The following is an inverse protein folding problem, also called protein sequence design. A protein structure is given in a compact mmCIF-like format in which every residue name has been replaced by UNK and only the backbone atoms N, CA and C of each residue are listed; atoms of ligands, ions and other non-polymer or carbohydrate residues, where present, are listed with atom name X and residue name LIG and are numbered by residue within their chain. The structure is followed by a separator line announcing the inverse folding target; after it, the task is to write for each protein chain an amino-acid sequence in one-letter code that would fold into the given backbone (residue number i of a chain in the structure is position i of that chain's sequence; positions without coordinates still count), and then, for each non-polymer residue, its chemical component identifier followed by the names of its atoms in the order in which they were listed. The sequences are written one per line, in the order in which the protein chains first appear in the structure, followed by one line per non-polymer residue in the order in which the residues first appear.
data_IF_826111445602
#
_entry.id   IF_826111445602
#
_cell.length_a   1.000
_cell.length_b   1.000
_cell.length_c   1.000
_cell.angle_alpha   90.00
_cell.angle_beta   90.00
_cell.angle_gamma   90.00
#
_symmetry.space_group_name_H-M   'P 1'
#
loop_
_entity.id
_entity.type
_entity.pdbx_description
1 polymer ?
#
# COMPACT_ATOMS: atom_id res chain seq x y z
N UNK A 1 4.61 -15.81 -27.62
CA UNK A 1 4.14 -13.85 -27.56
C UNK A 1 5.21 -13.71 -26.05
N UNK A 2 6.12 -13.12 -26.51
CA UNK A 2 7.05 -12.55 -25.61
C UNK A 2 6.08 -11.22 -24.85
N UNK A 3 6.18 -11.89 -23.55
CA UNK A 3 5.13 -11.15 -22.53
C UNK A 3 6.22 -10.42 -21.92
N UNK A 4 4.96 -9.21 -22.71
CA UNK A 4 5.94 -7.55 -21.86
C UNK A 4 5.59 -7.73 -20.74
N UNK A 5 7.04 -7.44 -19.66
CA UNK A 5 7.27 -6.95 -18.97
C UNK A 5 6.29 -5.72 -18.22
N UNK A 6 5.55 -5.98 -17.20
CA UNK A 6 4.92 -4.74 -16.24
C UNK A 6 5.95 -3.54 -16.11
N UNK A 7 6.84 -3.86 -15.26
CA UNK A 7 7.80 -3.19 -14.77
C UNK A 7 8.80 -3.58 -14.99
N UNK A 8 10.17 -2.62 -14.51
CA UNK A 8 11.90 -2.81 -14.56
C UNK A 8 12.24 -2.43 -13.13
N UNK A 9 13.05 -3.03 -12.64
CA UNK A 9 14.01 -2.44 -11.45
C UNK A 9 15.09 -1.77 -11.44
N UNK A 10 15.16 -0.52 -11.42
CA UNK A 10 16.56 0.74 -11.17
C UNK A 10 17.28 0.29 -10.06
N UNK A 11 18.76 0.34 -10.45
CA UNK A 11 19.32 0.71 -9.26
C UNK A 11 19.42 1.86 -8.24
N UNK A 12 19.54 1.99 -7.09
CA UNK A 12 19.66 2.72 -6.31
C UNK A 12 20.85 3.05 -5.26
N UNK A 13 20.82 4.34 -5.01
CA UNK A 13 21.81 4.45 -3.92
C UNK A 13 21.79 3.61 -2.67
N UNK A 14 20.05 3.61 -2.19
CA UNK A 14 20.02 2.61 -0.97
C UNK A 14 20.50 0.79 -1.08
N UNK A 15 21.80 0.83 -0.64
CA UNK A 15 22.10 -0.74 -0.62
C UNK A 15 21.29 -1.67 -0.74
N UNK A 16 20.76 -2.35 -1.44
CA UNK A 16 19.86 -3.47 -1.65
C UNK A 16 18.63 -3.39 -1.87
N UNK A 17 18.19 -2.01 -2.45
CA UNK A 17 16.63 -1.57 -2.95
C UNK A 17 16.87 -0.96 -4.08
N UNK A 18 16.18 -2.01 -5.34
CA UNK A 18 15.73 -1.24 -6.96
C UNK A 18 14.18 -0.30 -6.26
N UNK A 19 14.39 0.71 -7.40
CA UNK A 19 13.24 1.96 -7.46
C UNK A 19 12.02 1.00 -8.77
N UNK A 20 10.91 0.61 -8.40
CA UNK A 20 10.72 0.17 -9.62
C UNK A 20 9.86 0.93 -10.39
N UNK A 21 10.06 1.02 -11.58
CA UNK A 21 9.28 1.78 -12.61
C UNK A 21 8.57 0.66 -13.70
N UNK A 22 7.22 1.72 -14.26
CA UNK A 22 6.35 0.67 -15.06
C UNK A 22 7.03 0.82 -16.43
N UNK A 23 6.80 -0.27 -17.45
CA UNK A 23 6.45 -0.18 -18.63
C UNK A 23 5.99 0.02 -19.47
N UNK A 24 4.67 -0.19 -19.16
CA UNK A 24 3.35 -0.12 -19.90
C UNK A 24 2.72 0.92 -18.38
N UNK A 25 1.39 0.76 -19.56
CA UNK A 25 0.06 1.61 -18.38
C UNK A 25 -0.88 0.32 -17.92
N UNK A 26 -1.01 0.36 -17.05
CA UNK A 26 -2.04 -0.75 -16.01
C UNK A 26 -2.71 0.06 -14.54
N UNK A 27 -3.60 -0.42 -14.16
CA UNK A 27 -4.53 -0.52 -12.62
C UNK A 27 -5.64 0.42 -13.06
N UNK A 28 -6.51 0.32 -12.94
CA UNK A 28 -7.92 0.84 -13.01
C UNK A 28 -8.06 1.94 -11.62
N UNK A 29 -7.29 1.57 -10.18
CA UNK A 29 -7.29 2.26 -9.61
C UNK A 29 -6.20 3.75 -9.49
N UNK A 30 -5.21 3.23 -9.40
CA UNK A 30 -3.74 3.98 -9.30
C UNK A 30 -3.09 4.34 -11.00
N UNK A 31 -4.00 4.32 -12.03
CA UNK A 31 -4.02 4.85 -13.50
C UNK A 31 -2.78 4.55 -13.80
N UNK A 32 -1.82 3.75 -13.29
CA UNK A 32 -0.32 3.82 -13.61
C UNK A 32 0.13 3.71 -14.62
N UNK A 33 0.95 4.88 -15.39
CA UNK A 33 1.55 5.56 -17.03
C UNK A 33 2.56 4.49 -17.20
N UNK A 34 2.81 4.33 -18.17
CA UNK A 34 4.53 3.71 -18.95
C UNK A 34 5.48 5.34 -18.40
N UNK A 35 6.61 4.64 -17.88
CA UNK A 35 7.47 5.79 -17.02
C UNK A 35 7.13 6.00 -15.72
N UNK A 36 6.00 5.62 -15.17
CA UNK A 36 6.03 6.06 -13.77
C UNK A 36 6.97 5.59 -12.43
N UNK A 37 7.64 6.24 -11.58
CA UNK A 37 8.52 5.63 -10.83
C UNK A 37 7.26 5.23 -9.35
N UNK A 38 7.43 4.20 -9.15
CA UNK A 38 6.88 3.30 -8.12
C UNK A 38 7.94 3.46 -6.91
N UNK A 39 7.38 2.45 -5.71
CA UNK A 39 8.31 2.58 -4.15
C UNK A 39 9.79 1.73 -4.48
N UNK A 40 10.00 1.15 -3.57
CA UNK A 40 11.24 0.51 -3.27
C UNK A 40 11.08 -1.45 -2.89
N UNK A 41 11.66 -2.42 -3.77
CA UNK A 41 11.61 -3.61 -3.56
C UNK A 41 12.98 -3.63 -3.44
N UNK A 42 13.59 -5.14 -2.66
CA UNK A 42 14.45 -5.35 -2.91
C UNK A 42 14.96 -6.68 -3.91
N UNK A 43 13.79 -6.99 -4.58
CA UNK A 43 14.30 -8.01 -5.92
C UNK A 43 12.83 -8.45 -6.21
N UNK A 44 13.01 -8.63 -7.42
CA UNK A 44 11.79 -9.00 -8.54
C UNK A 44 10.95 -10.25 -7.67
N UNK A 45 11.00 -10.46 -6.79
CA UNK A 45 10.41 -11.52 -5.95
C UNK A 45 9.02 -10.99 -5.27
N UNK A 46 9.94 -9.65 -4.48
CA UNK A 46 8.86 -9.03 -4.26
C UNK A 46 8.00 -8.23 -4.52
N UNK A 47 7.44 -8.09 -5.77
CA UNK A 47 6.43 -7.75 -6.14
C UNK A 47 5.88 -8.36 -7.78
N UNK A 48 4.68 -9.03 -7.50
CA UNK A 48 4.26 -9.63 -9.14
C UNK A 48 4.12 -8.76 -10.65
N UNK A 49 4.50 -9.53 -11.77
CA UNK A 49 4.55 -8.73 -12.60
C UNK A 49 3.26 -8.99 -13.23
N UNK A 50 2.45 -10.01 -12.69
CA UNK A 50 0.94 -10.14 -13.12
C UNK A 50 0.38 -9.26 -12.47
N UNK A 51 -1.16 -8.83 -13.12
CA UNK A 51 -2.06 -7.99 -12.49
C UNK A 51 -1.86 -6.46 -12.18
N UNK A 52 -2.41 -6.09 -11.18
CA UNK A 52 -2.74 -4.38 -11.12
C UNK A 52 -1.68 -4.12 -9.85
N UNK A 53 -1.16 -5.42 -8.85
CA UNK A 53 -0.66 -5.28 -8.12
C UNK A 53 0.98 -4.01 -8.22
N UNK A 54 1.13 -2.89 -7.32
CA UNK A 54 2.11 -2.52 -7.19
C UNK A 54 2.56 -1.65 -6.08
N UNK A 55 3.75 -1.09 -5.91
CA UNK A 55 4.51 -0.70 -4.94
C UNK A 55 4.63 1.30 -5.35
N UNK A 56 3.51 2.06 -4.76
CA UNK A 56 4.35 3.68 -4.79
C UNK A 56 5.26 4.20 -3.71
N UNK A 57 5.07 5.57 -4.25
CA UNK A 57 6.03 6.40 -3.21
C UNK A 57 6.79 5.90 -2.93
N UNK A 58 6.76 6.03 -1.39
CA UNK A 58 8.41 5.50 -0.51
C UNK A 58 8.23 4.14 0.49
N UNK A 59 6.81 3.45 -0.07
CA UNK A 59 6.36 2.37 0.02
C UNK A 59 8.07 1.42 -0.20
N UNK A 60 8.34 0.26 0.99
CA UNK A 60 9.24 -0.59 0.94
C UNK A 60 9.51 -1.61 0.95
N UNK A 61 9.34 -2.88 0.11
CA UNK A 61 8.85 -4.29 0.14
C UNK A 61 10.31 -4.63 0.23
N UNK A 62 10.73 -6.09 1.62
CA UNK A 62 11.56 -6.63 1.19
C UNK A 62 11.81 -8.38 2.13
N UNK A 63 12.97 -8.37 1.80
CA UNK A 63 13.11 -10.09 2.21
C UNK A 63 12.13 -10.95 1.38
N UNK A 64 11.31 -11.92 1.96
CA UNK A 64 10.59 -12.55 1.32
C UNK A 64 9.28 -12.08 1.04
N UNK A 65 9.00 -10.39 1.60
CA UNK A 65 7.76 -10.33 1.67
C UNK A 65 6.93 -10.17 -0.10
N UNK A 66 5.80 -10.28 -0.55
CA UNK A 66 5.54 -10.75 -1.78
C UNK A 66 4.16 -9.52 -1.66
N UNK A 67 3.52 -8.91 -2.58
CA UNK A 67 3.31 -7.95 -2.97
C UNK A 67 2.41 -8.97 -4.86
N UNK A 68 1.37 -9.29 -4.82
CA UNK A 68 0.33 -10.04 -5.72
C UNK A 68 -0.74 -9.72 -5.65
N UNK A 69 -1.53 -9.84 -6.84
CA UNK A 69 -2.96 -9.94 -7.77
C UNK A 69 -3.30 -8.26 -7.83
N UNK A 70 -3.85 -7.46 -7.22
CA UNK A 70 -4.32 -6.52 -7.49
C UNK A 70 -3.86 -5.51 -6.24
N UNK A 71 -3.27 -6.14 -5.28
CA UNK A 71 -2.59 -5.21 -3.95
C UNK A 71 -1.91 -3.97 -4.41
N UNK A 72 -2.12 -2.96 -3.72
CA UNK A 72 -1.35 -1.71 -3.25
C UNK A 72 -0.46 -1.61 -1.97
N UNK A 73 0.55 -1.04 -2.63
CA UNK A 73 1.37 -0.91 -1.24
C UNK A 73 1.79 0.88 -1.49
N UNK A 74 1.37 1.84 -0.63
CA UNK A 74 1.90 3.07 -1.08
C UNK A 74 2.38 3.68 0.51
N UNK A 75 2.57 5.16 0.35
CA UNK A 75 3.15 6.47 0.96
C UNK A 75 4.21 5.69 1.80
N UNK A 76 4.39 4.97 3.42
CA UNK A 76 5.35 5.12 3.72
C UNK A 76 5.46 3.61 4.48
N UNK A 77 4.43 3.13 3.69
CA UNK A 77 4.16 1.32 4.11
C UNK A 77 5.60 0.36 4.07
N UNK A 78 5.61 0.01 5.01
CA UNK A 78 6.68 -0.98 4.78
C UNK A 78 6.29 -2.49 5.41
N UNK A 79 6.61 -3.46 4.39
CA UNK A 79 6.52 -4.75 4.43
C UNK A 79 7.69 -5.65 4.06
N UNK A 80 7.78 -6.33 5.20
CA UNK A 80 9.39 -7.67 5.15
C UNK A 80 8.86 -8.86 6.00
N UNK A 81 9.72 -9.70 6.24
CA UNK A 81 9.51 -11.02 6.46
C UNK A 81 9.05 -11.87 5.30
N UNK A 82 8.09 -12.87 5.55
CA UNK A 82 7.28 -13.59 4.41
C UNK A 82 5.74 -12.87 4.44
N UNK A 83 6.24 -11.92 4.87
CA UNK A 83 4.39 -11.24 4.66
C UNK A 83 3.81 -11.12 2.99
N UNK A 84 2.90 -11.75 2.73
CA UNK A 84 2.15 -11.82 1.42
C UNK A 84 1.20 -11.12 1.70
N UNK A 85 0.52 -9.89 0.46
CA UNK A 85 -0.13 -8.92 0.19
C UNK A 85 -0.91 -9.59 -0.94
N UNK A 86 -2.06 -9.60 -0.85
CA UNK A 86 -2.79 -10.13 -2.18
C UNK A 86 -4.59 -9.75 -2.30
N UNK A 87 -5.03 -10.16 -3.45
CA UNK A 87 -6.37 -9.88 -3.57
C UNK A 87 -6.13 -8.13 -3.80
N UNK A 88 -7.28 -7.62 -3.25
CA UNK A 88 -7.74 -6.05 -3.57
C UNK A 88 -7.16 -5.64 -2.00
N UNK A 89 -6.04 -6.15 -1.18
CA UNK A 89 -6.03 -5.01 -0.55
C UNK A 89 -4.81 -3.99 -0.81
N UNK A 90 -5.27 -3.25 0.69
CA UNK A 90 -4.38 -1.90 0.40
C UNK A 90 -4.00 -1.55 1.30
N UNK A 91 -2.20 -0.96 1.40
CA UNK A 91 -1.42 -0.65 2.90
C UNK A 91 -0.58 0.40 2.43
N UNK A 92 -0.81 1.49 3.21
CA UNK A 92 -0.44 2.56 3.41
C UNK A 92 0.01 3.10 4.34
N UNK A 93 0.31 4.84 4.91
CA UNK A 93 0.42 5.07 5.90
C UNK A 93 1.58 5.05 6.16
N UNK A 94 2.13 5.32 7.72
CA UNK A 94 3.84 4.28 8.02
C UNK A 94 3.42 2.85 8.62
N UNK A 95 2.06 2.27 7.79
CA UNK A 95 1.92 1.19 8.55
C UNK A 95 3.75 -0.31 8.09
N UNK A 96 3.32 -0.77 9.38
CA UNK A 96 4.11 -1.54 8.95
C UNK A 96 3.83 -3.31 9.80
N UNK A 97 3.85 -4.04 7.81
CA UNK A 97 3.70 -5.57 8.62
C UNK A 97 4.82 -6.71 8.34
N UNK A 98 5.45 -7.59 8.91
CA UNK A 98 6.34 -8.52 8.71
C UNK A 98 5.85 -9.91 9.48
N UNK A 99 6.44 -10.66 9.73
CA UNK A 99 6.54 -11.78 10.11
C UNK A 99 5.97 -13.00 8.73
N UNK A 100 5.11 -13.88 8.54
CA UNK A 100 4.43 -14.52 8.14
C UNK A 100 2.73 -14.09 7.86
N UNK A 101 2.74 -12.92 8.45
CA UNK A 101 1.14 -12.27 7.85
C UNK A 101 0.68 -12.15 6.71
N UNK A 102 -0.55 -12.15 6.70
CA UNK A 102 -1.19 -12.26 5.31
C UNK A 102 -2.22 -11.45 5.05
N UNK A 103 -2.21 -10.33 4.08
CA UNK A 103 -3.18 -9.37 3.98
C UNK A 103 -4.17 -9.17 2.86
N UNK A 104 -5.14 -9.68 2.75
CA UNK A 104 -5.97 -9.92 1.93
C UNK A 104 -7.55 -10.04 1.19
N UNK A 105 -8.04 -9.75 0.21
CA UNK A 105 -9.54 -9.66 -0.29
C UNK A 105 -9.78 -8.01 -0.31
N UNK A 106 -9.96 -7.30 0.52
CA UNK A 106 -10.22 -5.70 0.21
C UNK A 106 -10.06 -5.06 1.75
N UNK A 107 -9.23 -5.75 3.02
CA UNK A 107 -8.55 -5.25 3.69
C UNK A 107 -7.67 -4.29 3.19
N UNK A 108 -7.90 -2.88 4.41
CA UNK A 108 -7.16 -1.97 4.14
C UNK A 108 -6.52 -1.61 5.48
N UNK A 109 -5.09 -1.32 5.58
CA UNK A 109 -4.31 -1.29 6.69
C UNK A 109 -3.23 0.00 6.43
N UNK A 110 -3.53 0.68 7.66
CA UNK A 110 -3.01 2.38 7.43
C UNK A 110 -2.93 3.23 8.94
N UNK A 111 -2.53 4.18 8.88
CA UNK A 111 -1.89 4.94 9.73
C UNK A 111 -0.70 4.32 10.47
N UNK A 112 -0.27 3.89 11.93
CA UNK A 112 0.66 3.62 12.36
C UNK A 112 0.94 2.06 12.24
N UNK A 113 -0.14 1.64 11.91
CA UNK A 113 -0.69 0.01 12.03
C UNK A 113 0.71 -0.95 12.12
N UNK A 114 0.73 -1.57 13.34
CA UNK A 114 1.99 -2.95 13.15
C UNK A 114 1.49 -4.32 13.30
N UNK A 115 1.89 -5.27 12.06
CA UNK A 115 0.56 -6.40 11.91
C UNK A 115 2.19 -7.44 11.65
N UNK A 116 2.14 -8.30 12.20
CA UNK A 116 3.57 -9.70 12.82
C UNK A 116 2.96 -10.47 13.10
N UNK A 117 3.74 -11.78 13.48
CA UNK A 117 4.01 -13.27 13.72
C UNK A 117 3.14 -13.73 12.34
N UNK A 118 2.05 -14.70 12.75
CA UNK A 118 1.15 -15.41 11.77
C UNK A 118 -0.28 -14.92 11.33
N UNK A 119 -0.27 -13.14 11.60
CA UNK A 119 -1.38 -12.66 11.74
C UNK A 119 -2.26 -12.85 10.04
N UNK A 120 -3.61 -12.80 9.90
CA UNK A 120 -4.12 -12.71 8.77
C UNK A 120 -5.60 -12.04 8.90
N UNK A 121 -5.37 -10.84 7.63
CA UNK A 121 -6.57 -9.71 7.82
C UNK A 121 -7.18 -9.84 6.47
N UNK A 122 -8.45 -9.92 6.17
CA UNK A 122 -8.99 -10.81 5.23
C UNK A 122 -10.49 -9.98 5.12
N UNK A 123 -11.45 -10.57 3.91
CA UNK A 123 -12.73 -9.79 3.94
C UNK A 123 -12.88 -7.71 3.60
N UNK A 124 -13.00 -7.11 4.23
CA UNK A 124 -13.23 -5.35 3.97
C UNK A 124 -12.84 -5.30 5.26
N UNK A 125 -11.97 -5.44 6.06
CA UNK A 125 -11.20 -5.24 7.65
C UNK A 125 -10.51 -4.10 7.01
N UNK A 126 -10.31 -3.20 8.15
CA UNK A 126 -10.17 -1.54 8.14
C UNK A 126 -9.08 -1.89 9.61
N UNK A 127 -7.92 -1.93 9.64
CA UNK A 127 -6.82 -1.67 10.54
C UNK A 127 -6.12 -0.46 10.58
N UNK A 128 -6.08 0.42 11.58
CA UNK A 128 -5.77 1.57 11.21
C UNK A 128 -4.99 2.57 13.02
N UNK A 129 -4.85 3.80 12.71
CA UNK A 129 -4.10 4.12 14.02
C UNK A 129 -2.77 3.47 14.60
N UNK A 130 -2.34 3.28 15.80
CA UNK A 130 -1.79 3.02 16.55
C UNK A 130 -2.07 1.19 17.07
N UNK A 131 -2.63 0.54 16.04
CA UNK A 131 -2.99 -0.50 16.23
C UNK A 131 -1.65 -1.64 16.47
N UNK A 132 -1.48 -2.37 17.07
CA UNK A 132 -0.43 -3.40 17.03
C UNK A 132 -1.94 -5.31 17.17
N UNK A 133 -0.79 -6.08 16.25
CA UNK A 133 -1.62 -7.06 15.72
C UNK A 133 -0.64 -7.94 15.60
N UNK A 134 -0.70 -9.38 16.15
CA UNK A 134 0.62 -9.84 16.78
C UNK A 134 -0.09 -11.86 17.04
N UNK A 135 0.94 -12.48 16.42
CA UNK A 135 0.97 -13.82 16.93
C UNK A 135 -0.24 -14.96 15.57
N UNK A 136 -0.85 -16.08 16.20
CA UNK A 136 -2.22 -16.49 15.54
C UNK A 136 -3.49 -15.91 15.33
N UNK A 137 -3.45 -14.25 15.00
CA UNK A 137 -4.71 -13.51 15.25
C UNK A 137 -5.29 -13.43 14.18
N UNK A 138 -7.11 -14.22 13.81
CA UNK A 138 -7.26 -13.48 12.66
C UNK A 138 -8.14 -12.08 12.64
N UNK A 139 -8.10 -11.45 11.26
CA UNK A 139 -9.48 -10.32 11.50
C UNK A 139 -10.00 -10.40 10.12
N UNK A 140 -11.30 -10.61 9.81
CA UNK A 140 -11.79 -10.62 9.02
C UNK A 140 -13.48 -9.58 8.71
N UNK A 141 -13.75 -10.13 7.81
CA UNK A 141 -15.18 -9.06 7.09
C UNK A 141 -15.34 -7.64 7.49
N UNK A 142 -16.12 -6.51 7.84
CA UNK A 142 -16.66 -5.14 8.23
C UNK A 142 -15.63 -5.03 9.46
N UNK A 143 -14.37 -5.56 10.16
CA UNK A 143 -14.23 -5.48 11.21
C UNK A 143 -13.32 -4.05 11.05
N UNK A 144 -13.21 -3.06 12.39
CA UNK A 144 -12.66 -1.58 11.97
C UNK A 144 -12.00 -1.64 13.83
N UNK A 145 -10.62 -1.69 13.50
CA UNK A 145 -9.67 -1.65 14.61
C UNK A 145 -8.93 -0.77 14.66
N UNK A 146 -8.50 -0.53 15.98
CA UNK A 146 -7.75 0.85 16.17
C UNK A 146 -7.42 1.08 17.89
N UNK A 147 -6.01 1.36 17.96
CA UNK A 147 -5.64 0.92 19.60
C UNK A 147 -5.00 2.32 20.10
N UNK A 148 -6.18 2.98 20.39
CA UNK A 148 -5.61 4.51 21.08
C UNK A 148 -7.22 5.49 21.12
N UNK A 149 -7.84 5.65 21.95
CA UNK A 149 -8.00 7.27 22.13
C UNK A 149 -7.71 8.25 21.55
N UNK A 150 -7.41 8.42 20.11
CA UNK A 150 -6.93 9.48 19.10
C UNK A 150 -8.35 10.35 19.05
N UNK A 151 -8.79 11.30 18.71
CA UNK A 151 -9.91 12.49 17.69
C UNK A 151 -9.98 11.31 16.47
N UNK A 152 -10.76 9.90 16.63
CA UNK A 152 -10.48 9.04 15.33
C UNK A 152 -11.53 9.57 14.32
N UNK A 153 -12.52 10.61 14.25
CA UNK A 153 -13.39 11.37 12.97
C UNK A 153 -12.07 11.22 12.45
N UNK A 154 -11.19 12.37 12.77
CA UNK A 154 -10.70 12.85 11.33
C UNK A 154 -9.95 12.26 10.13
N UNK A 155 -9.07 11.08 10.51
CA UNK A 155 -8.65 10.21 10.05
C UNK A 155 -8.89 9.25 9.01
N UNK A 156 -10.15 8.40 9.90
CA UNK A 156 -11.16 7.49 9.41
C UNK A 156 -12.01 8.47 8.46
N UNK A 157 -12.30 9.68 9.04
CA UNK A 157 -13.11 10.32 7.58
C UNK A 157 -12.42 10.86 6.41
N UNK A 158 -11.31 11.08 6.87
CA UNK A 158 -9.97 11.14 5.54
C UNK A 158 -9.91 9.99 4.79
N UNK A 159 -9.83 8.53 5.27
CA UNK A 159 -9.99 7.62 4.70
C UNK A 159 -11.76 7.05 4.05
N UNK A 160 -12.17 7.52 4.45
CA UNK A 160 -13.82 7.02 4.13
C UNK A 160 -13.87 7.93 3.08
N UNK A 161 -13.53 9.33 2.91
CA UNK A 161 -13.74 10.41 1.82
C UNK A 161 -12.72 9.67 0.79
N UNK A 162 -11.02 9.51 1.00
CA UNK A 162 -9.58 8.84 -0.04
C UNK A 162 -10.89 7.38 -0.56
N UNK A 163 -11.67 6.59 -0.06
CA UNK A 163 -12.20 5.27 -0.36
C UNK A 163 -13.41 5.59 -1.16
N UNK A 164 -14.23 6.43 -0.76
CA UNK A 164 -15.45 7.46 -1.68
C UNK A 164 -14.94 7.69 -2.58
N UNK A 165 -14.32 8.52 -2.67
CA UNK A 165 -13.72 9.03 -4.41
C UNK A 165 -13.28 8.45 -5.29
N UNK A 166 -12.23 7.00 -5.01
CA UNK A 166 -11.78 5.93 -5.82
C UNK A 166 -12.96 4.80 -5.46
N UNK A 167 -13.91 4.50 -5.17
CA UNK A 167 -14.60 3.65 -5.06
C UNK A 167 -15.56 4.93 -6.31
N UNK A 168 -16.38 5.96 -5.99
CA UNK A 168 -16.66 6.40 -7.30
C UNK A 168 -15.62 6.87 -8.55
N UNK A 169 -16.41 7.12 -9.84
CA UNK A 169 -15.65 7.46 -10.81
C UNK A 169 -14.59 9.00 -10.99
N UNK A 170 -14.44 9.74 -10.09
CA UNK A 170 -13.87 10.62 -9.35
C UNK A 170 -12.36 10.65 -8.78
N UNK A 171 -11.55 9.73 -9.19
CA UNK A 171 -10.23 9.78 -9.42
C UNK A 171 -9.00 11.13 -9.58
N UNK A 172 -9.66 11.54 -10.53
CA UNK A 172 -9.32 12.71 -10.79
C UNK A 172 -9.41 13.91 -10.19
N UNK A 173 -10.38 14.28 -9.40
CA UNK A 173 -10.77 14.99 -8.33
C UNK A 173 -9.76 14.88 -6.96
N UNK A 174 -9.66 13.85 -6.73
CA UNK A 174 -8.44 13.39 -5.60
C UNK A 174 -7.10 13.73 -6.08
N UNK A 175 -6.46 13.89 -6.96
CA UNK A 175 -5.09 14.12 -7.44
C UNK A 175 -4.82 15.52 -7.86
N UNK A 176 -6.09 16.28 -8.21
CA UNK A 176 -6.29 17.51 -8.09
C UNK A 176 -6.26 18.45 -6.65
N UNK A 177 -6.92 17.51 -5.35
CA UNK A 177 -7.27 18.19 -4.06
C UNK A 177 -5.69 17.43 -3.31
N UNK A 178 -4.90 16.58 -3.63
CA UNK A 178 -3.80 15.82 -3.26
C UNK A 178 -2.41 17.31 -3.69
N UNK A 179 -2.00 17.59 -5.09
CA UNK A 179 -1.62 18.53 -5.36
C UNK A 179 -2.13 19.54 -4.82
N UNK A 180 -2.79 20.40 -4.84
CA UNK A 180 -3.44 21.60 -3.95
C UNK A 180 -2.88 21.07 -2.78
N UNK A 181 -3.05 19.84 -2.21
CA UNK A 181 -2.13 20.37 -0.76
C UNK A 181 -0.85 20.06 -0.45
N UNK A 182 -0.32 19.11 -1.17
CA UNK A 182 1.21 19.43 -1.51
C UNK A 182 1.65 21.03 -1.86
N UNK A 183 1.06 21.38 -2.53
CA UNK A 183 1.17 23.20 -3.03
C UNK A 183 1.64 24.03 -1.64
N UNK A 184 -0.02 23.55 -0.65
CA UNK A 184 0.38 24.40 0.03
C UNK A 184 0.77 24.38 1.61
N UNK A 185 1.91 23.16 1.50
CA UNK A 185 2.64 22.38 2.56
C UNK A 185 4.07 23.14 1.96
N UNK A 186 4.44 23.18 0.45
CA UNK A 186 5.78 23.51 -0.19
C UNK A 186 5.80 25.38 -0.01
N UNK A 187 4.88 26.31 0.10
CA UNK A 187 4.42 27.49 0.33
C UNK A 187 4.95 27.99 1.87
N UNK A 188 4.47 26.99 2.62
CA UNK A 188 4.71 27.18 3.95
C UNK A 188 6.37 27.34 4.42
N UNK A 189 7.00 26.79 3.65
CA UNK A 189 8.56 26.71 4.00
C UNK A 189 9.61 27.59 3.43
N UNK A 190 9.01 28.34 2.66
CA UNK A 190 9.79 29.86 1.53
C UNK A 190 8.86 30.76 2.27
#
# INVERSE_FOLDING_TARGET
MINEQKYELIRTNRKSLFRVKALKDFGDFMKVKKGDLGGYVESKFNLSQENDCWVAENATITENATIKDNALVFENARVSGKAHIFGNAQVFGNSRIFGQSRISMKACVFGNALIHGNSWVHGNANIYGNSEFSGNEQVANNAHISNKTLNIDDEFEEYKFFMNVLNHQGIEKYMELVNEKLEKKYVKNT
#
